data_IF_727986365228
#
_entry.id   IF_727986365228
#
_cell.length_a   1.000
_cell.length_b   1.000
_cell.length_c   1.000
_cell.angle_alpha   90.00
_cell.angle_beta   90.00
_cell.angle_gamma   90.00
#
_symmetry.space_group_name_H-M   'P 1'
#
loop_
_entity.id
_entity.type
_entity.pdbx_description
1 polymer ?
#
# COMPACT_ATOMS: atom_id res chain seq x y z
N UNK A 1 21.42 -10.66 39.69
CA UNK A 1 20.46 -11.30 39.24
C UNK A 1 19.32 -10.39 38.51
N UNK A 2 19.74 -10.05 36.99
CA UNK A 2 19.69 -9.37 36.39
C UNK A 2 17.92 -9.64 35.94
N UNK A 3 16.95 -8.73 36.59
CA UNK A 3 15.56 -9.10 35.95
C UNK A 3 15.40 -8.81 34.33
N UNK A 4 15.31 -9.52 33.56
CA UNK A 4 14.81 -9.04 32.46
C UNK A 4 13.53 -9.36 31.82
N UNK A 5 13.38 -7.30 31.45
CA UNK A 5 12.18 -7.36 31.32
C UNK A 5 11.65 -7.26 29.66
N UNK A 6 10.97 -8.10 30.41
CA UNK A 6 10.23 -8.86 28.89
C UNK A 6 8.66 -7.69 28.41
N UNK A 7 9.49 -6.80 27.40
CA UNK A 7 8.57 -6.06 26.61
C UNK A 7 7.69 -6.43 26.04
N UNK A 8 6.56 -6.29 26.08
CA UNK A 8 5.25 -7.13 25.76
C UNK A 8 4.93 -6.66 24.60
N UNK A 9 5.80 -6.79 23.04
CA UNK A 9 5.61 -6.88 21.90
C UNK A 9 4.26 -6.86 21.60
N UNK A 10 3.71 -7.56 21.94
CA UNK A 10 2.57 -8.22 21.18
C UNK A 10 1.66 -7.56 21.44
N UNK A 11 1.27 -6.71 23.00
CA UNK A 11 0.16 -5.79 22.68
C UNK A 11 0.60 -4.43 22.05
N UNK A 12 1.58 -4.20 21.88
CA UNK A 12 1.80 -2.95 21.46
C UNK A 12 1.84 -2.86 19.76
N UNK A 13 1.80 -4.07 19.14
CA UNK A 13 1.72 -4.44 17.75
C UNK A 13 0.21 -5.08 17.59
N UNK A 14 -0.59 -5.19 18.13
CA UNK A 14 -1.87 -5.29 18.49
C UNK A 14 -2.39 -3.86 18.20
N UNK A 15 -2.05 -2.90 19.23
CA UNK A 15 -2.53 -1.16 18.96
C UNK A 15 -2.30 -0.72 17.61
N UNK A 16 -1.10 -1.10 17.03
CA UNK A 16 -0.44 -0.16 15.91
C UNK A 16 -1.75 -0.44 14.70
N UNK A 17 -1.48 -2.12 14.55
CA UNK A 17 -2.03 -2.57 13.69
C UNK A 17 -3.46 -2.52 13.52
N UNK A 18 -4.11 -1.82 13.21
CA UNK A 18 -5.68 -1.45 13.10
C UNK A 18 -6.13 -2.18 11.78
N UNK A 19 -6.09 -3.10 11.52
CA UNK A 19 -6.37 -4.47 10.79
C UNK A 19 -7.61 -4.96 10.77
N UNK A 20 -8.70 -4.32 9.46
CA UNK A 20 -10.25 -4.80 10.19
C UNK A 20 -10.51 -5.95 9.28
N UNK A 21 -11.13 -7.20 9.64
CA UNK A 21 -11.11 -8.40 8.66
C UNK A 21 -12.29 -8.18 7.15
N UNK A 22 -11.58 -7.30 6.38
CA UNK A 22 -12.95 -7.15 5.15
C UNK A 22 -12.18 -8.16 4.45
N UNK A 23 -12.89 -9.03 3.85
CA UNK A 23 -12.48 -10.05 2.88
C UNK A 23 -13.31 -9.48 2.01
N UNK A 24 -12.87 -9.57 0.25
CA UNK A 24 -14.08 -10.37 -0.93
C UNK A 24 -14.57 -8.90 -1.04
N UNK A 25 -14.62 -7.67 -0.97
CA UNK A 25 -15.30 -6.42 -0.86
C UNK A 25 -14.97 -5.59 -2.33
N UNK A 26 -14.13 -6.09 -2.90
CA UNK A 26 -14.05 -5.78 -4.19
C UNK A 26 -14.66 -6.26 -5.56
N UNK A 27 -15.92 -7.14 -5.13
CA UNK A 27 -16.20 -7.64 -6.34
C UNK A 27 -15.71 -8.30 -7.67
N UNK A 28 -14.51 -8.95 -6.91
CA UNK A 28 -13.65 -9.54 -7.86
C UNK A 28 -12.92 -8.70 -8.65
N UNK A 29 -13.37 -7.48 -8.63
CA UNK A 29 -11.81 -6.85 -9.54
C UNK A 29 -10.84 -6.15 -8.98
N UNK A 30 -9.49 -6.26 -9.68
CA UNK A 30 -8.51 -5.53 -8.95
C UNK A 30 -8.67 -3.83 -9.89
N UNK A 31 -8.24 -2.58 -9.14
CA UNK A 31 -7.95 -1.47 -9.46
C UNK A 31 -8.32 -1.18 -11.30
N UNK A 32 -8.44 0.18 -11.73
CA UNK A 32 -8.12 -0.01 -13.52
C UNK A 32 -7.79 1.36 -13.15
N UNK A 33 -7.08 1.66 -14.44
CA UNK A 33 -7.15 3.21 -14.65
C UNK A 33 -8.12 3.82 -14.83
N UNK A 34 -8.29 5.31 -14.14
CA UNK A 34 -9.21 6.14 -13.72
C UNK A 34 -10.33 6.04 -12.80
N UNK A 35 -10.40 4.35 -12.51
CA UNK A 35 -11.59 4.07 -11.39
C UNK A 35 -11.16 4.76 -10.10
N UNK A 36 -9.73 5.41 -9.37
CA UNK A 36 -9.83 6.19 -8.47
C UNK A 36 -10.46 7.57 -8.63
N UNK A 37 -9.18 8.43 -9.73
CA UNK A 37 -10.01 9.46 -9.84
C UNK A 37 -11.15 9.50 -10.30
N UNK A 38 -12.28 9.01 -11.11
CA UNK A 38 -13.57 8.83 -11.07
C UNK A 38 -14.45 8.63 -10.26
N UNK A 39 -14.23 7.72 -9.13
CA UNK A 39 -14.63 7.81 -7.36
C UNK A 39 -14.60 8.62 -6.83
N UNK A 40 -13.25 8.92 -6.91
CA UNK A 40 -13.17 10.63 -6.15
C UNK A 40 -13.91 11.65 -6.34
N UNK A 41 -14.23 12.51 -7.70
CA UNK A 41 -15.06 13.21 -8.27
C UNK A 41 -15.90 13.09 -8.34
N UNK A 42 -17.05 12.43 -8.41
CA UNK A 42 -18.07 12.28 -7.79
C UNK A 42 -18.34 11.81 -6.75
N UNK A 43 -17.70 11.46 -5.75
CA UNK A 43 -17.74 11.45 -4.47
C UNK A 43 -18.18 12.90 -4.30
N UNK A 44 -16.64 13.57 -4.87
CA UNK A 44 -16.75 15.41 -4.17
C UNK A 44 -17.88 15.80 -4.45
N UNK A 45 -18.58 16.09 -5.85
CA UNK A 45 -19.62 16.15 -5.55
C UNK A 45 -21.23 16.11 -5.04
N UNK A 46 -20.81 14.51 -4.76
CA UNK A 46 -21.96 13.70 -3.69
C UNK A 46 -21.45 12.55 -3.22
N UNK A 47 -21.09 12.52 -1.94
CA UNK A 47 -20.89 11.72 -1.00
C UNK A 47 -21.78 9.88 -1.19
N UNK A 48 -23.01 9.97 -1.59
CA UNK A 48 -23.64 9.24 -1.28
C UNK A 48 -24.20 8.72 -2.62
N UNK A 49 -23.24 8.80 -4.32
CA UNK A 49 -23.33 8.51 -5.55
C UNK A 49 -22.94 6.88 -5.40
N UNK A 50 -22.59 6.21 -5.11
CA UNK A 50 -22.25 5.10 -4.95
C UNK A 50 -23.53 4.12 -4.64
N UNK A 51 -24.47 4.60 -3.66
CA UNK A 51 -25.50 4.11 -3.27
C UNK A 51 -26.88 4.69 -4.22
N UNK A 52 -26.45 5.24 -4.61
CA UNK A 52 -27.73 5.67 -6.09
C UNK A 52 -28.15 4.88 -6.96
N UNK A 53 -29.72 5.06 -7.53
CA UNK A 53 -30.04 3.81 -8.64
C UNK A 53 -29.55 3.78 -9.59
N UNK A 54 -29.02 5.45 -10.00
CA UNK A 54 -28.55 5.47 -11.47
C UNK A 54 -26.51 5.49 -11.30
N UNK A 55 -26.34 5.46 -10.22
CA UNK A 55 -24.53 5.35 -10.26
C UNK A 55 -23.68 4.95 -11.42
N UNK A 56 -24.59 3.51 -12.00
CA UNK A 56 -23.78 2.74 -12.84
C UNK A 56 -23.74 3.81 -14.01
N UNK A 57 -24.92 4.51 -14.30
CA UNK A 57 -25.14 5.44 -15.50
C UNK A 57 -24.02 6.51 -15.17
N UNK A 58 -23.89 7.12 -14.34
CA UNK A 58 -23.50 8.04 -13.48
C UNK A 58 -21.60 8.28 -14.14
N UNK A 59 -21.35 7.29 -13.43
CA UNK A 59 -20.22 6.57 -12.95
C UNK A 59 -19.30 5.75 -14.47
N UNK A 60 -20.22 5.57 -15.49
CA UNK A 60 -20.70 4.61 -17.19
C UNK A 60 -19.99 3.45 -16.73
N UNK A 61 -20.20 2.70 -15.46
CA UNK A 61 -19.64 1.60 -15.65
C UNK A 61 -20.62 0.77 -15.13
N UNK A 62 -20.30 -0.96 -15.19
CA UNK A 62 -21.46 -1.73 -14.36
C UNK A 62 -21.79 -1.89 -12.73
N UNK A 63 -22.83 -2.49 -12.15
CA UNK A 63 -23.58 -2.36 -11.01
C UNK A 63 -22.13 -2.70 -10.26
N UNK A 64 -21.82 -3.65 -10.55
CA UNK A 64 -20.64 -4.23 -9.31
C UNK A 64 -19.52 -3.54 -9.38
N UNK A 65 -18.92 -3.28 -10.68
CA UNK A 65 -17.95 -2.26 -10.55
C UNK A 65 -17.81 -0.83 -9.88
N UNK A 66 -19.56 -0.49 -9.41
CA UNK A 66 -19.44 0.48 -8.87
C UNK A 66 -19.51 0.16 -7.33
N UNK A 67 -19.58 -0.31 -7.00
CA UNK A 67 -18.90 -1.12 -5.32
C UNK A 67 -17.42 -1.71 -5.37
N UNK A 68 -17.05 -1.89 -6.71
CA UNK A 68 -15.36 -2.04 -6.65
C UNK A 68 -14.87 -0.63 -6.39
N UNK A 69 -14.67 0.21 -7.45
CA UNK A 69 -14.68 1.32 -7.24
C UNK A 69 -14.62 2.44 -6.01
N UNK A 70 -16.08 2.07 -5.15
CA UNK A 70 -16.29 2.12 -3.65
C UNK A 70 -15.27 1.69 -3.05
N UNK A 71 -15.05 0.54 -2.42
CA UNK A 71 -14.30 -0.09 -1.90
C UNK A 71 -12.81 0.26 -2.33
N UNK A 72 -12.17 0.40 -3.80
CA UNK A 72 -10.88 0.55 -3.31
C UNK A 72 -10.42 2.13 -3.55
N UNK A 73 -11.32 2.89 -3.61
CA UNK A 73 -11.48 4.53 -3.72
C UNK A 73 -10.98 4.75 -1.47
N UNK A 74 -11.79 3.85 -0.90
CA UNK A 74 -11.89 4.06 0.96
C UNK A 74 -10.44 3.06 1.13
N UNK A 75 -9.95 2.23 0.37
CA UNK A 75 -9.60 1.00 0.98
C UNK A 75 -7.95 2.08 0.45
N UNK A 76 -7.67 2.44 -0.40
CA UNK A 76 -6.33 3.25 -0.70
C UNK A 76 -6.36 4.70 0.34
N UNK A 77 -7.64 4.69 0.97
CA UNK A 77 -7.72 6.06 1.44
C UNK A 77 -7.71 7.56 0.98
N UNK A 78 -7.80 7.16 -0.34
CA UNK A 78 -8.65 8.59 -1.09
C UNK A 78 -10.02 9.09 -0.75
N UNK A 79 -10.58 8.29 -0.49
CA UNK A 79 -12.07 8.41 0.26
C UNK A 79 -12.01 8.02 1.88
N UNK A 80 -12.70 8.67 2.59
CA UNK A 80 -13.03 8.37 4.05
C UNK A 80 -14.67 8.55 4.63
N UNK A 81 -15.82 7.47 4.52
CA UNK A 81 -16.74 7.22 4.14
C UNK A 81 -17.57 7.63 3.33
N UNK A 82 -16.76 7.57 2.33
CA UNK A 82 -16.97 8.26 0.77
C UNK A 82 -17.02 9.27 0.80
N UNK A 83 -16.52 10.21 1.58
CA UNK A 83 -16.21 11.73 1.51
C UNK A 83 -14.51 11.94 0.83
N UNK A 84 -14.21 12.49 0.38
CA UNK A 84 -12.73 12.73 -0.10
C UNK A 84 -12.03 13.01 1.31
N UNK A 85 -11.23 12.13 1.62
CA UNK A 85 -10.12 12.45 2.47
C UNK A 85 -9.20 13.74 2.49
N UNK A 86 -8.75 13.91 3.18
CA UNK A 86 -7.05 14.66 3.39
C UNK A 86 -6.25 14.51 2.70
N UNK A 87 -6.05 12.81 2.53
CA UNK A 87 -4.80 12.51 1.33
C UNK A 87 -5.20 12.45 0.40
N UNK A 88 -6.92 12.04 0.10
CA UNK A 88 -7.51 12.17 -1.15
C UNK A 88 -7.27 13.76 -1.84
N UNK A 89 -7.86 14.57 -1.30
CA UNK A 89 -7.70 16.10 -1.58
C UNK A 89 -6.14 16.24 -1.63
N UNK A 90 -5.07 16.08 -0.84
CA UNK A 90 -3.90 16.18 -1.23
C UNK A 90 -3.50 15.40 -2.51
N UNK A 91 -3.99 14.58 -2.88
CA UNK A 91 -3.41 13.88 -4.54
C UNK A 91 -4.43 14.04 -5.32
N UNK A 92 -5.35 14.34 -5.06
CA UNK A 92 -6.73 14.18 -6.18
C UNK A 92 -7.75 15.44 -6.58
N UNK A 93 -7.50 16.63 -5.85
CA UNK A 93 -7.81 17.90 -5.56
C UNK A 93 -7.96 18.47 -6.27
N UNK A 94 -8.56 19.87 -6.55
CA UNK A 94 -7.91 20.99 -7.93
C UNK A 94 -6.57 21.22 -7.88
N UNK A 95 -5.63 21.70 -7.13
CA UNK A 95 -4.38 22.05 -6.42
C UNK A 95 -3.78 20.68 -6.20
N UNK A 96 -4.04 19.05 -6.24
CA UNK A 96 -3.74 17.82 -6.00
C UNK A 96 -2.28 17.70 -6.77
N UNK A 97 -1.41 16.77 -5.90
CA UNK A 97 -0.01 16.48 -6.48
C UNK A 97 0.22 15.91 -7.60
N UNK A 98 -1.34 14.95 -8.11
CA UNK A 98 -1.09 13.72 -9.28
C UNK A 98 -2.87 13.79 -9.59
N UNK A 99 -3.69 14.71 -9.60
CA UNK A 99 -4.75 14.90 -10.13
C UNK A 99 -5.63 13.79 -10.81
N UNK A 100 -4.39 13.20 -11.87
CA UNK A 100 -5.12 12.64 -12.86
C UNK A 100 -4.20 11.31 -12.84
N UNK A 101 -3.69 10.86 -11.79
CA UNK A 101 -2.81 9.89 -11.81
C UNK A 101 -1.90 8.97 -12.53
N UNK A 102 -1.51 9.80 -13.18
CA UNK A 102 -0.24 10.26 -14.13
C UNK A 102 0.86 10.22 -14.03
N UNK A 103 1.52 9.82 -12.62
CA UNK A 103 2.78 9.46 -12.02
C UNK A 103 2.78 8.32 -11.61
N UNK A 104 3.90 7.31 -12.57
CA UNK A 104 3.63 6.02 -11.93
C UNK A 104 4.57 5.93 -10.46
N UNK A 105 4.90 6.92 -9.83
CA UNK A 105 5.44 7.11 -8.43
C UNK A 105 3.94 7.04 -7.40
N UNK A 106 2.73 7.59 -8.14
CA UNK A 106 1.77 7.72 -6.99
C UNK A 106 1.27 6.58 -6.80
N UNK A 107 1.43 5.08 -7.70
CA UNK A 107 0.81 3.83 -7.25
C UNK A 107 1.46 3.10 -6.10
N UNK A 108 3.14 3.94 -6.14
CA UNK A 108 3.38 3.29 -5.07
C UNK A 108 2.79 3.92 -3.52
N UNK A 109 2.59 5.25 -3.93
CA UNK A 109 2.21 5.78 -2.74
C UNK A 109 0.42 5.09 -2.08
N UNK A 110 0.25 5.03 -3.50
CA UNK A 110 -1.61 4.03 -3.01
C UNK A 110 -1.21 2.83 -2.23
N UNK A 111 -0.12 2.12 -3.01
CA UNK A 111 0.13 0.76 -2.44
C UNK A 111 0.66 0.81 -0.51
N UNK A 112 1.20 1.92 -0.42
CA UNK A 112 1.57 2.44 0.89
C UNK A 112 0.20 2.47 1.56
N UNK A 113 -0.24 3.63 0.89
CA UNK A 113 -1.58 4.06 1.60
C UNK A 113 -3.13 2.55 2.04
N UNK A 114 -2.82 1.91 0.80
CA UNK A 114 -3.67 0.39 1.39
C UNK A 114 -3.35 0.01 2.58
N UNK A 115 -2.10 -0.25 2.79
CA UNK A 115 -1.32 -0.92 3.85
C UNK A 115 -1.10 -0.46 4.95
N UNK A 116 -1.06 0.70 5.21
CA UNK A 116 -0.94 1.23 6.57
C UNK A 116 -2.08 1.71 7.26
N UNK A 117 -2.12 1.54 8.63
CA UNK A 117 -3.24 1.93 9.87
C UNK A 117 -3.51 2.78 9.42
N UNK A 118 -5.59 3.04 9.31
CA UNK A 118 -6.20 1.65 9.54
C UNK A 118 -5.99 1.04 8.57
N UNK A 119 -6.18 -0.90 8.08
CA UNK A 119 -6.06 -1.33 6.81
C UNK A 119 -7.05 -2.06 6.94
N UNK A 120 -7.63 -1.73 5.77
CA UNK A 120 -9.66 -2.28 5.29
C UNK A 120 -9.40 -3.62 4.42
N UNK A 121 -7.86 -4.27 4.08
CA UNK A 121 -7.49 -5.09 2.91
C UNK A 121 -6.85 -5.97 3.68
N UNK A 122 -7.80 -6.93 4.80
CA UNK A 122 -6.87 -7.80 5.23
C UNK A 122 -6.20 -9.19 4.62
N UNK A 123 -6.23 -9.08 3.46
CA UNK A 123 -5.75 -10.08 2.46
C UNK A 123 -4.23 -9.52 2.01
N UNK A 124 -4.14 -8.15 1.32
CA UNK A 124 -3.13 -8.07 1.56
C UNK A 124 -2.37 -7.73 2.07
N UNK A 125 -2.47 -6.89 3.63
CA UNK A 125 -2.10 -6.76 4.78
C UNK A 125 -1.21 -8.11 4.85
N UNK A 126 -2.05 -9.24 5.39
CA UNK A 126 -1.42 -10.72 5.13
C UNK A 126 -0.51 -10.71 4.22
N UNK A 127 -0.34 -10.86 2.96
CA UNK A 127 0.49 -11.08 1.52
C UNK A 127 1.55 -10.13 1.92
N UNK A 128 1.39 -9.07 2.01
CA UNK A 128 3.22 -8.21 2.32
C UNK A 128 3.46 -8.05 3.81
N UNK A 129 2.88 -8.07 4.50
CA UNK A 129 3.31 -8.22 6.17
C UNK A 129 3.70 -9.07 6.84
N UNK A 130 3.31 -10.23 6.60
CA UNK A 130 2.75 -11.72 7.14
C UNK A 130 3.34 -12.80 7.10
N UNK A 131 3.03 -12.77 5.30
CA UNK A 131 3.33 -13.81 4.52
C UNK A 131 4.78 -14.23 4.32
N UNK A 132 5.79 -15.08 5.01
CA UNK A 132 7.05 -15.26 4.81
C UNK A 132 7.61 -15.66 3.37
N UNK A 133 6.68 -16.90 2.84
CA UNK A 133 7.22 -17.66 1.18
C UNK A 133 7.74 -16.46 0.23
N UNK A 134 9.00 -16.58 -0.19
CA UNK A 134 9.40 -15.67 -1.03
C UNK A 134 9.39 -16.67 -2.43
N UNK A 135 8.73 -17.65 -2.58
CA UNK A 135 8.07 -18.04 -3.93
C UNK A 135 7.12 -19.04 -3.70
N UNK A 136 6.05 -18.89 -4.12
CA UNK A 136 4.73 -19.43 -3.97
C UNK A 136 4.12 -20.15 -4.86
N UNK A 137 3.01 -20.76 -4.84
CA UNK A 137 1.33 -20.91 -5.30
C UNK A 137 0.17 -20.35 -5.08
N UNK A 138 -0.30 -19.98 -5.82
CA UNK A 138 -1.40 -20.01 -5.33
C UNK A 138 -2.39 -20.57 -3.96
N UNK A 139 -1.96 -21.47 -4.01
CA UNK A 139 -2.90 -22.46 -3.42
C UNK A 139 -2.16 -22.08 -1.54
N UNK A 140 -0.50 -22.02 -2.06
CA UNK A 140 0.46 -22.03 -0.30
C UNK A 140 -0.11 -20.60 -0.04
N UNK A 141 -0.73 -19.42 -1.10
CA UNK A 141 -0.93 -18.41 -0.01
C UNK A 141 -2.63 -18.50 0.20
N UNK A 142 -3.49 -18.96 -0.42
CA UNK A 142 -4.78 -19.49 0.14
C UNK A 142 -4.33 -19.86 1.50
N UNK A 143 -3.73 -21.30 1.36
CA UNK A 143 -4.27 -22.04 2.47
C UNK A 143 -3.06 -21.14 4.00
N UNK A 144 -2.04 -20.49 3.13
CA UNK A 144 -1.51 -19.69 4.46
C UNK A 144 -2.41 -18.19 5.03
N UNK A 145 -3.03 -17.79 3.94
CA UNK A 145 -4.36 -17.02 4.31
C UNK A 145 -5.70 -17.82 5.20
N UNK A 146 -5.99 -18.46 4.95
CA UNK A 146 -6.71 -19.35 5.77
C UNK A 146 -6.64 -19.85 6.99
N UNK A 147 -5.65 -20.00 7.18
CA UNK A 147 -4.91 -19.87 8.50
C UNK A 147 -4.88 -18.24 9.43
N UNK A 148 -4.45 -17.70 9.03
CA UNK A 148 -4.18 -15.85 9.63
C UNK A 148 -5.98 -15.49 9.63
N UNK A 149 -6.73 -16.10 8.71
CA UNK A 149 -8.64 -15.87 9.07
C UNK A 149 -9.03 -16.14 10.04
N UNK A 150 -8.44 -17.71 10.24
CA UNK A 150 -9.58 -18.62 11.35
C UNK A 150 -8.85 -17.62 12.56
N UNK A 151 -7.53 -17.10 12.73
CA UNK A 151 -7.29 -16.20 14.19
C UNK A 151 -8.27 -14.93 14.12
N UNK A 152 -8.67 -14.58 12.97
CA UNK A 152 -9.16 -12.99 13.34
C UNK A 152 -10.36 -12.67 13.03
N UNK A 153 -11.21 -13.75 11.91
CA UNK A 153 -12.52 -13.90 12.00
C UNK A 153 -13.03 -14.86 10.71
N UNK A 154 -13.12 -16.16 11.86
CA UNK A 154 -13.66 -17.72 11.63
C UNK A 154 -14.35 -17.85 10.90
N UNK A 155 -15.81 -17.32 10.93
CA UNK A 155 -16.91 -16.88 9.87
C UNK A 155 -17.00 -16.57 8.67
N UNK A 156 -15.60 -16.23 7.86
CA UNK A 156 -15.66 -15.93 6.73
C UNK A 156 -15.23 -17.17 5.82
N UNK A 157 -16.32 -17.24 4.88
CA UNK A 157 -16.12 -18.03 3.71
C UNK A 157 -14.87 -18.07 3.23
N UNK A 158 -14.48 -19.49 3.16
CA UNK A 158 -13.17 -19.82 2.01
C UNK A 158 -13.65 -19.17 0.63
N UNK A 159 -14.43 -19.10 -0.17
CA UNK A 159 -14.51 -18.49 -1.32
C UNK A 159 -14.64 -17.00 -1.43
N UNK A 160 -14.50 -16.22 0.10
CA UNK A 160 -13.90 -14.77 -0.30
C UNK A 160 -12.43 -14.74 0.11
N UNK A 161 -11.69 -15.67 0.09
CA UNK A 161 -10.13 -15.86 0.57
C UNK A 161 -9.69 -15.55 -0.95
N UNK A 162 -10.06 -17.06 -1.77
CA UNK A 162 -10.14 -17.37 -2.83
C UNK A 162 -10.15 -16.29 -3.99
N UNK A 163 -11.01 -15.54 -3.85
CA UNK A 163 -11.49 -14.50 -4.58
C UNK A 163 -10.15 -13.10 -4.60
N UNK A 164 -10.29 -13.03 -3.08
CA UNK A 164 -9.19 -11.88 -2.70
C UNK A 164 -7.57 -12.42 -3.24
N UNK A 165 -7.37 -13.92 -2.70
CA UNK A 165 -5.98 -13.78 -3.63
C UNK A 165 -6.01 -13.95 -5.06
N UNK A 166 -7.12 -14.47 -5.59
CA UNK A 166 -7.28 -14.30 -7.09
C UNK A 166 -6.79 -12.58 -7.25
N UNK A 167 -7.79 -11.71 -7.01
CA UNK A 167 -7.81 -10.60 -7.51
C UNK A 167 -6.31 -10.31 -6.93
N UNK A 168 -5.45 -10.64 -5.88
CA UNK A 168 -4.44 -10.24 -5.29
C UNK A 168 -2.89 -10.30 -7.00
N UNK A 169 -2.93 -11.66 -7.03
CA UNK A 169 -2.45 -11.70 -8.02
C UNK A 169 -2.57 -11.03 -9.14
N UNK A 170 -3.40 -11.14 -9.92
CA UNK A 170 -4.18 -9.58 -10.61
C UNK A 170 -3.79 -8.47 -10.98
N UNK A 171 -3.33 -8.07 -9.53
CA UNK A 171 -3.11 -6.57 -9.59
C UNK A 171 -1.93 -6.52 -9.63
N UNK A 172 -1.01 -7.36 -9.09
CA UNK A 172 0.72 -7.26 -9.15
C UNK A 172 1.19 -7.96 -10.11
N UNK A 173 0.60 -9.31 -10.76
CA UNK A 173 1.52 -10.33 -11.42
C UNK A 173 0.91 -9.72 -13.24
N UNK A 174 2.25 -9.42 -13.79
CA UNK A 174 1.81 -9.27 -15.29
C UNK A 174 1.60 -10.24 -15.62
N UNK A 175 -0.24 -10.18 -16.93
CA UNK A 175 -0.85 -10.87 -17.33
C UNK A 175 -0.23 -11.31 -18.37
N UNK A 176 0.18 -12.84 -18.74
CA UNK A 176 0.57 -13.44 -19.92
C UNK A 176 -0.51 -12.85 -20.96
N UNK A 177 -0.03 -12.05 -21.94
CA UNK A 177 -1.11 -11.36 -22.52
C UNK A 177 -1.92 -12.76 -23.90
N UNK A 178 -2.44 -13.24 -23.55
CA UNK A 178 -3.55 -13.86 -24.10
C UNK A 178 -4.23 -13.33 -25.71
N UNK A 179 -3.45 -13.10 -26.50
CA UNK A 179 -4.46 -12.65 -27.88
C UNK A 179 -5.26 -12.73 -28.35
N UNK A 180 -6.82 -13.38 -27.42
CA UNK A 180 -7.82 -13.75 -28.13
C UNK A 180 -8.85 -13.22 -27.45
N UNK A 181 -9.71 -11.60 -27.24
CA UNK A 181 -10.18 -10.53 -27.62
C UNK A 181 -9.66 -10.24 -26.45
N UNK A 182 -9.81 -8.79 -26.53
CA UNK A 182 -9.06 -7.69 -25.53
C UNK A 182 -11.06 -7.44 -25.36
N UNK A 183 -11.36 -8.06 -24.13
CA UNK A 183 -12.51 -7.55 -23.31
C UNK A 183 -12.29 -6.55 -22.73
N UNK A 184 -13.26 -5.68 -21.95
CA UNK A 184 -12.97 -4.58 -21.29
C UNK A 184 -12.41 -5.33 -19.64
N UNK A 185 -12.68 -6.51 -19.70
CA UNK A 185 -11.78 -7.55 -18.53
C UNK A 185 -10.69 -7.61 -18.66
N UNK A 186 -9.76 -7.62 -19.61
CA UNK A 186 -8.43 -7.58 -19.87
C UNK A 186 -8.02 -6.35 -19.62
N UNK A 187 -8.26 -5.24 -19.17
CA UNK A 187 -7.79 -3.72 -19.17
C UNK A 187 -6.38 -4.65 -17.92
N UNK A 188 -5.18 -4.33 -18.22
CA UNK A 188 -4.23 -4.09 -17.60
C UNK A 188 -4.19 -3.32 -15.84
N UNK A 189 -4.04 -3.76 -14.71
CA UNK A 189 -3.91 -3.40 -13.53
C UNK A 189 -2.67 -2.37 -13.25
N UNK A 190 -2.83 -0.93 -12.87
CA UNK A 190 -1.76 0.00 -13.25
C UNK A 190 -0.82 -0.77 -12.06
N UNK A 191 -1.40 -1.07 -10.82
CA UNK A 191 -0.16 -2.08 -9.83
C UNK A 191 0.80 -2.96 -10.18
N UNK A 192 0.51 -3.53 -11.63
CA UNK A 192 1.40 -4.49 -11.96
C UNK A 192 2.76 -3.93 -12.50
N UNK A 193 3.40 -2.94 -12.55
CA UNK A 193 4.12 -1.93 -13.01
C UNK A 193 4.84 -1.83 -11.81
N UNK A 194 4.18 -1.77 -10.36
CA UNK A 194 5.44 -2.04 -9.23
C UNK A 194 6.53 -3.36 -9.48
N UNK A 195 6.05 -4.03 -9.98
CA UNK A 195 7.04 -5.06 -10.17
C UNK A 195 7.23 -5.80 -8.73
N UNK A 196 6.70 -6.22 -7.94
CA UNK A 196 6.57 -6.58 -6.44
C UNK A 196 6.59 -7.83 -6.80
N UNK A 197 5.45 -8.66 -7.67
CA UNK A 197 5.37 -10.49 -7.64
C UNK A 197 5.43 -9.81 -9.05
N UNK A 198 6.39 -11.48 -8.79
CA UNK A 198 6.64 -11.70 -10.55
C UNK A 198 6.61 -13.04 -10.70
N UNK A 199 6.14 -13.64 -12.26
CA UNK A 199 6.22 -15.37 -12.11
C UNK A 199 7.42 -16.17 -12.07
N UNK A 200 7.68 -17.17 -11.52
CA UNK A 200 8.56 -17.60 -11.10
C UNK A 200 9.20 -19.26 -12.18
N UNK A 201 9.50 -18.62 -13.39
CA UNK A 201 9.58 -19.70 -14.35
C UNK A 201 8.43 -20.38 -15.10
N UNK A 202 7.49 -19.75 -14.36
CA UNK A 202 6.11 -20.98 -15.17
C UNK A 202 4.83 -19.90 -14.78
N UNK A 203 3.81 -20.14 -14.92
CA UNK A 203 2.54 -19.19 -14.84
C UNK A 203 1.84 -19.57 -13.59
N UNK A 204 2.17 -20.52 -12.44
CA UNK A 204 1.67 -20.94 -11.53
C UNK A 204 2.72 -20.50 -10.11
N UNK A 205 4.26 -20.51 -9.86
CA UNK A 205 4.72 -19.85 -9.28
C UNK A 205 5.08 -18.67 -8.97
N UNK A 206 5.25 -18.02 -8.11
CA UNK A 206 5.03 -16.31 -8.18
C UNK A 206 5.89 -16.27 -6.71
N UNK A 207 6.76 -14.87 -7.07
CA UNK A 207 7.83 -14.45 -6.30
C UNK A 207 7.97 -13.08 -5.76
N UNK A 208 7.85 -12.83 -4.45
CA UNK A 208 8.64 -11.58 -4.33
C UNK A 208 10.02 -11.02 -4.55
N UNK A 209 9.67 -9.64 -5.56
CA UNK A 209 10.97 -9.25 -5.69
C UNK A 209 11.52 -7.96 -4.47
N UNK A 210 12.13 -9.05 -3.99
CA UNK A 210 13.28 -8.28 -2.80
C UNK A 210 13.84 -7.64 -3.54
N UNK A 211 14.45 -6.53 -2.53
CA UNK A 211 15.44 -5.39 -2.94
C UNK A 211 15.24 -3.90 -3.44
N UNK A 212 15.92 -3.36 -4.58
CA UNK A 212 16.00 -2.13 -4.88
C UNK A 212 14.85 -2.21 -6.34
N UNK A 213 14.09 -0.95 -6.17
CA UNK A 213 13.22 -1.10 -7.40
C UNK A 213 13.45 0.23 -7.75
N UNK A 214 13.76 0.23 -9.07
CA UNK A 214 14.47 1.20 -9.83
C UNK A 214 13.06 2.37 -10.35
N UNK A 215 11.89 1.74 -10.12
CA UNK A 215 10.45 2.93 -10.48
C UNK A 215 9.77 3.34 -9.16
N UNK A 216 10.64 3.11 -7.55
CA UNK A 216 10.59 3.42 -6.51
C UNK A 216 11.06 4.87 -6.25
N UNK A 217 10.36 5.98 -6.27
CA UNK A 217 11.33 7.40 -6.14
C UNK A 217 11.81 7.75 -4.67
N UNK A 218 12.41 7.75 -4.52
CA UNK A 218 13.59 8.10 -3.41
C UNK A 218 12.13 9.18 -1.95
N UNK A 219 11.62 9.44 -2.75
CA UNK A 219 11.02 10.34 -1.63
C UNK A 219 9.35 10.03 -1.85
N UNK A 220 9.43 8.88 -1.94
CA UNK A 220 7.87 8.35 -1.62
C UNK A 220 8.40 7.27 -0.66
N UNK A 221 9.86 6.78 -1.03
CA UNK A 221 10.50 5.52 0.27
C UNK A 221 10.29 6.47 1.87
N UNK A 222 11.29 7.24 1.57
CA UNK A 222 10.88 8.39 2.51
C UNK A 222 10.59 8.75 3.64
N UNK A 223 9.42 9.23 3.03
CA UNK A 223 8.08 9.30 3.11
C UNK A 223 7.07 8.85 4.15
N UNK A 224 7.06 7.53 3.18
CA UNK A 224 6.87 5.85 4.09
C UNK A 224 7.88 5.72 4.95
N UNK A 225 9.05 6.09 5.16
CA UNK A 225 9.53 5.99 6.65
C UNK A 225 9.25 6.72 7.28
N UNK A 226 9.26 7.57 7.48
CA UNK A 226 8.50 8.76 8.50
C UNK A 226 7.55 8.86 8.82
N UNK A 227 6.31 8.87 8.33
CA UNK A 227 5.02 7.91 8.40
C UNK A 227 5.01 6.74 9.81
N UNK A 228 5.67 5.89 9.21
CA UNK A 228 6.33 4.37 9.72
C UNK A 228 6.50 5.27 11.31
N UNK A 229 7.49 5.74 11.25
CA UNK A 229 7.77 6.48 12.57
C UNK A 229 6.70 7.17 13.35
N UNK A 230 6.58 8.09 12.93
CA UNK A 230 5.06 8.84 13.62
C UNK A 230 4.32 7.64 13.97
N UNK A 231 3.86 6.26 13.59
CA UNK A 231 3.18 5.34 14.11
C UNK A 231 3.68 4.23 15.88
N UNK A 232 4.84 4.51 14.91
CA UNK A 232 5.80 2.98 15.90
C UNK A 232 6.58 3.85 17.54
N UNK A 233 7.14 4.98 17.10
CA UNK A 233 7.91 5.96 17.79
C UNK A 233 7.36 7.49 18.32
N UNK A 234 6.27 7.83 18.78
CA UNK A 234 5.42 8.73 19.63
C UNK A 234 6.98 9.76 20.01
N UNK A 235 7.36 10.85 20.02
CA UNK A 235 8.19 11.62 20.35
C UNK A 235 9.89 11.32 19.97
N UNK A 236 9.76 10.22 19.14
CA UNK A 236 11.01 9.76 18.90
C UNK A 236 11.57 10.69 17.60
N UNK A 237 12.94 10.61 17.55
CA UNK A 237 13.70 11.42 16.50
C UNK A 237 14.51 10.47 15.75
N UNK A 238 14.82 9.76 16.12
CA UNK A 238 15.41 8.17 15.43
C UNK A 238 14.61 7.24 15.27
N UNK A 239 14.78 6.03 14.28
CA UNK A 239 14.40 4.84 13.96
C UNK A 239 15.29 4.02 13.22
N UNK A 240 15.67 2.54 13.48
CA UNK A 240 16.77 1.97 13.48
C UNK A 240 16.05 1.12 11.59
N UNK A 241 17.40 1.07 11.02
CA UNK A 241 16.89 0.83 9.43
C UNK A 241 16.50 -0.52 9.54
N UNK A 242 16.82 -1.64 10.53
CA UNK A 242 16.05 -2.82 10.90
C UNK A 242 14.89 -2.93 11.06
N UNK A 243 14.65 -2.34 11.56
CA UNK A 243 12.81 -1.32 12.15
C UNK A 243 11.96 -0.96 11.06
N UNK A 244 12.73 -0.54 10.04
CA UNK A 244 12.34 0.24 9.24
C UNK A 244 12.29 -1.26 8.03
N UNK A 245 13.10 -1.81 7.83
CA UNK A 245 12.90 -2.93 6.93
C UNK A 245 12.27 -4.40 7.25
N UNK A 246 11.87 -4.73 8.58
CA UNK A 246 11.67 -6.37 8.76
C UNK A 246 10.57 -5.88 9.78
N UNK A 247 10.48 -5.09 10.98
CA UNK A 247 8.74 -4.69 11.41
C UNK A 247 7.62 -4.88 10.96
N UNK A 248 6.66 -5.20 11.33
CA UNK A 248 5.62 -5.80 10.54
C UNK A 248 4.70 -4.13 10.37
N UNK A 249 4.31 -4.05 9.27
CA UNK A 249 4.13 -2.97 8.47
C UNK A 249 4.67 -1.69 8.09
N UNK A 250 5.95 -1.96 8.54
CA UNK A 250 7.63 -1.31 7.98
C UNK A 250 7.38 -0.91 6.27
N UNK A 251 7.81 0.01 5.65
CA UNK A 251 7.98 0.38 4.90
C UNK A 251 8.82 -0.92 3.74
N UNK A 252 10.03 -1.70 4.47
CA UNK A 252 10.43 -2.40 3.49
C UNK A 252 9.62 -3.92 3.54
N UNK A 253 8.73 -4.35 4.11
CA UNK A 253 8.19 -4.99 3.95
C UNK A 253 6.72 -5.02 3.22
N UNK A 254 6.23 -3.84 2.95
CA UNK A 254 5.52 -3.37 2.09
C UNK A 254 5.56 -2.99 0.52
N UNK A 255 6.78 -2.49 0.87
CA UNK A 255 7.47 -2.57 -0.50
C UNK A 255 8.60 -3.55 -0.96
N UNK A 256 9.00 -4.67 -0.01
CA UNK A 256 9.87 -5.74 -0.21
C UNK A 256 10.98 -4.71 -0.44
N UNK A 257 11.78 -4.04 0.21
CA UNK A 257 13.47 -3.77 -0.12
C UNK A 257 14.27 -4.14 1.28
N UNK A 258 15.09 -3.65 0.37
CA UNK A 258 16.86 -4.55 1.71
C UNK A 258 16.80 -3.27 1.74
N UNK A 259 17.58 -3.59 3.36
CA UNK A 259 18.12 -2.00 4.26
C UNK A 259 19.14 -1.43 2.91
N UNK A 260 19.92 -1.65 2.21
CA UNK A 260 21.08 -1.02 1.62
C UNK A 260 19.89 0.12 0.20
N UNK A 261 18.43 -0.66 -0.02
CA UNK A 261 17.52 0.50 -0.79
C UNK A 261 17.39 1.29 0.18
N UNK A 262 16.79 1.21 1.51
CA UNK A 262 16.16 2.07 2.61
C UNK A 262 17.38 3.16 2.82
N UNK A 263 18.73 2.72 3.05
CA UNK A 263 19.76 3.55 3.16
C UNK A 263 20.12 4.71 1.92
N UNK A 264 19.89 4.35 0.65
CA UNK A 264 20.27 4.51 -0.55
C UNK A 264 19.35 6.22 -0.69
N UNK A 265 18.02 5.90 -0.40
CA UNK A 265 16.77 6.11 -0.22
C UNK A 265 16.98 7.80 0.42
N UNK A 266 17.30 7.05 1.49
CA UNK A 266 17.48 8.11 2.38
C UNK A 266 18.88 9.01 1.94
N UNK A 267 19.79 8.21 1.85
CA UNK A 267 20.69 9.24 1.67
C UNK A 267 20.53 10.31 0.45
N UNK A 268 19.73 9.83 -1.06
CA UNK A 268 19.33 10.27 -1.39
C UNK A 268 18.36 11.67 -1.58
N UNK A 269 17.55 11.55 -0.21
CA UNK A 269 16.86 13.29 0.09
C UNK A 269 17.40 13.93 0.73
N UNK A 270 18.52 13.02 1.43
CA UNK A 270 19.35 14.08 2.60
C UNK A 270 20.42 15.28 1.97
N UNK A 271 20.69 14.48 0.45
CA UNK A 271 21.23 15.78 -0.10
C UNK A 271 21.19 16.93 -0.09
N UNK A 272 19.74 16.97 -0.35
CA UNK A 272 18.97 18.21 -0.33
C UNK A 272 17.96 18.69 0.76
N UNK A 273 17.95 17.88 1.95
CA UNK A 273 17.11 18.21 3.18
C UNK A 273 18.02 17.81 4.20
N UNK A 274 18.18 18.87 4.77
CA UNK A 274 19.28 18.95 6.16
C UNK A 274 18.44 18.00 7.18
N UNK A 275 16.94 17.88 7.06
CA UNK A 275 15.98 17.67 8.17
C UNK A 275 15.88 16.26 8.75
N UNK A 276 16.83 15.11 7.18
CA UNK A 276 16.98 14.00 7.76
C UNK A 276 18.53 13.29 7.71
N UNK A 277 18.87 12.61 8.52
CA UNK A 277 20.09 12.51 8.15
C UNK A 277 20.38 10.75 7.97
N UNK A 278 21.26 9.56 7.70
CA UNK A 278 21.38 8.47 8.63
C UNK A 278 22.66 8.55 9.55
N UNK A 279 22.54 7.83 10.58
CA UNK A 279 23.88 7.89 11.64
C UNK A 279 24.03 6.68 11.79
N UNK A 280 25.37 6.14 12.28
CA UNK A 280 25.74 5.30 13.18
C UNK A 280 25.71 5.49 14.47
N UNK A 281 25.63 4.36 15.46
CA UNK A 281 25.41 4.15 16.33
C UNK A 281 25.43 2.96 17.06
N UNK A 282 27.13 2.81 17.14
CA UNK A 282 27.86 1.37 17.94
C UNK A 282 27.14 0.17 17.01
N UNK A 283 27.08 0.46 15.64
CA UNK A 283 26.97 -0.51 14.54
C UNK A 283 26.05 -0.67 13.76
N UNK A 284 24.43 0.26 14.68
CA UNK A 284 23.49 0.02 14.39
C UNK A 284 22.98 1.77 13.40
N UNK A 285 22.56 1.65 12.17
CA UNK A 285 22.45 2.40 11.63
C UNK A 285 21.17 2.56 11.86
N UNK A 286 20.70 3.88 12.04
CA UNK A 286 19.68 5.08 12.54
C UNK A 286 19.04 5.90 11.57
N UNK A 287 18.10 5.87 11.11
CA UNK A 287 17.37 6.89 10.43
C UNK A 287 16.61 7.76 11.40
N UNK A 288 17.29 9.32 11.30
CA UNK A 288 17.33 10.39 12.12
C UNK A 288 16.69 11.60 11.49
N UNK A 289 16.09 12.09 12.31
CA UNK A 289 14.80 13.44 11.83
C UNK A 289 14.65 14.39 12.64
N UNK A 290 14.55 16.16 12.07
CA UNK A 290 15.05 16.86 13.08
C UNK A 290 13.31 17.32 13.89
N UNK A 291 12.53 17.35 13.62
CA UNK A 291 10.59 18.00 13.16
C UNK A 291 9.71 16.76 13.36
N UNK A 292 8.71 16.90 13.11
CA UNK A 292 7.49 16.08 13.12
C UNK A 292 7.60 15.02 12.15
N UNK A 293 8.03 13.78 12.15
CA UNK A 293 7.91 12.86 10.79
C UNK A 293 6.48 13.22 9.88
N UNK A 294 6.13 13.21 10.03
CA UNK A 294 4.63 13.25 9.23
C UNK A 294 4.31 14.66 8.86
N UNK A 295 4.96 16.03 9.32
CA UNK A 295 5.44 17.16 8.94
C UNK A 295 6.16 17.07 7.62
N UNK A 296 7.54 16.28 8.28
CA UNK A 296 8.52 15.99 6.94
C UNK A 296 7.99 15.42 5.81
N UNK A 297 7.57 14.16 6.05
CA UNK A 297 6.76 13.01 5.02
C UNK A 297 6.05 14.04 3.98
N UNK A 298 5.17 14.83 4.70
CA UNK A 298 4.40 15.79 3.45
C UNK A 298 5.25 16.73 3.13
N UNK A 299 5.71 17.35 3.26
CA UNK A 299 7.46 18.18 2.63
C UNK A 299 7.70 17.48 1.75
N UNK A 300 8.35 16.38 1.76
CA UNK A 300 9.47 15.73 0.89
C UNK A 300 8.09 15.68 -0.64
N UNK A 301 6.70 15.41 -0.25
CA UNK A 301 5.82 14.88 -1.27
C UNK A 301 5.41 15.81 -1.86
N UNK A 302 5.29 17.42 -0.84
CA UNK A 302 5.15 17.99 -1.62
C UNK A 302 5.84 18.62 -2.33
N UNK A 303 7.74 18.74 -2.29
CA UNK A 303 8.72 19.06 -3.11
C UNK A 303 8.32 17.78 -4.65
N UNK A 304 8.25 16.99 -4.24
CA UNK A 304 8.35 15.85 -5.46
C UNK A 304 7.50 16.08 -6.85
N UNK A 305 5.79 16.20 -6.07
CA UNK A 305 5.17 16.73 -7.05
C UNK A 305 5.11 17.63 -7.79
N UNK A 306 5.64 18.90 -6.98
CA UNK A 306 5.66 19.89 -7.44
C UNK A 306 6.63 20.73 -8.53
N UNK A 307 7.76 19.43 -8.39
CA UNK A 307 8.78 19.73 -9.46
C UNK A 307 8.55 18.83 -10.99
N UNK A 308 7.41 18.11 -10.78
CA UNK A 308 6.98 17.24 -12.30
C UNK A 308 5.65 17.98 -12.88
N UNK A 309 4.98 19.08 -12.55
CA UNK A 309 3.95 20.06 -13.14
C UNK A 309 4.80 21.30 -13.67
N UNK A 310 6.67 21.22 -13.77
CA UNK A 310 7.12 22.13 -14.83
C UNK A 310 7.61 22.07 -15.70
#
# INVERSE_FOLDING_TARGET
>A
MVKQISLNLDGIVKEITNVNPAFARHETFHPRYGWIKKGFDMAQVNPKIFLQEDAPVRLGVGKNMVSAIRYWCNAFKVLENDEPSEFGNLLLGEDGWDIFLEDPATLWLLHWNLLKPSCNAAAWYFTFNIFRENEFSQDDLFNALCTYRDSIAPRIAESSLKKDVSCILRMYVEQANTKVGITEESLDCPFTQLGIIHTAGDSRHFTFRVGYKGNLPAEILVAACLEYASFVGREQRTISISRLVYDIGSPGMIFKLSESAVCDAIEQVARWSTSISLSDSSGLIQFSFTSEPEALAKDILDKYYKHRVS
#
